data_IF_466943930947
#
_entry.id   IF_466943930947
#
_cell.length_a   1.000
_cell.length_b   1.000
_cell.length_c   1.000
_cell.angle_alpha   90.00
_cell.angle_beta   90.00
_cell.angle_gamma   90.00
#
_symmetry.space_group_name_H-M   'P 1'
#
loop_
_entity.id
_entity.type
_entity.pdbx_description
1 polymer ?
#
# COMPACT_ATOMS: atom_id res chain seq x y z
N UNK A 1 -55.04 -24.38 -11.69
CA UNK A 1 -53.65 -24.54 -12.17
C UNK A 1 -53.03 -23.07 -12.62
N UNK A 2 -53.90 -22.07 -12.44
CA UNK A 2 -53.18 -20.71 -12.92
C UNK A 2 -52.23 -20.63 -11.56
N UNK A 3 -52.53 -20.82 -10.14
CA UNK A 3 -51.57 -20.48 -8.97
C UNK A 3 -50.48 -20.77 -9.51
N UNK A 4 -50.03 -21.76 -9.99
CA UNK A 4 -48.82 -22.64 -9.68
C UNK A 4 -47.62 -21.86 -10.99
N UNK A 5 -47.89 -21.08 -12.31
CA UNK A 5 -47.35 -20.35 -13.31
C UNK A 5 -47.05 -19.07 -12.17
N UNK A 6 -48.13 -18.62 -11.55
CA UNK A 6 -47.77 -17.16 -10.98
C UNK A 6 -46.80 -17.20 -9.53
N UNK A 7 -46.75 -18.46 -9.17
CA UNK A 7 -45.34 -18.92 -7.90
C UNK A 7 -44.31 -18.84 -8.88
N UNK A 8 -44.74 -19.41 -10.30
CA UNK A 8 -42.75 -20.02 -10.71
C UNK A 8 -42.33 -18.76 -11.59
N UNK A 9 -43.09 -17.53 -12.23
CA UNK A 9 -42.59 -16.64 -12.43
C UNK A 9 -42.26 -15.60 -11.45
N UNK A 10 -42.97 -15.70 -10.37
CA UNK A 10 -42.40 -15.16 -9.17
C UNK A 10 -40.97 -15.49 -8.39
N UNK A 11 -40.65 -16.60 -8.76
CA UNK A 11 -39.75 -17.53 -8.20
C UNK A 11 -38.13 -16.92 -9.10
N UNK A 12 -38.49 -17.49 -10.25
CA UNK A 12 -37.53 -16.50 -11.80
C UNK A 12 -36.74 -15.13 -11.10
N UNK A 13 -38.23 -14.50 -11.42
CA UNK A 13 -38.16 -12.79 -11.21
C UNK A 13 -37.08 -12.23 -9.79
N UNK A 14 -36.92 -13.39 -8.73
CA UNK A 14 -36.06 -13.22 -7.55
C UNK A 14 -34.61 -13.98 -7.56
N UNK A 15 -34.67 -14.92 -8.63
CA UNK A 15 -33.22 -15.16 -9.06
C UNK A 15 -32.45 -14.46 -9.64
N UNK A 16 -33.17 -13.74 -10.77
CA UNK A 16 -32.15 -12.60 -11.58
C UNK A 16 -31.82 -11.54 -10.82
N UNK A 17 -32.51 -11.04 -9.67
CA UNK A 17 -32.39 -9.69 -9.42
C UNK A 17 -31.18 -9.90 -8.01
N UNK A 18 -31.64 -11.21 -7.16
CA UNK A 18 -30.22 -11.76 -6.45
C UNK A 18 -28.46 -11.72 -7.40
N UNK A 19 -28.73 -12.66 -8.40
CA UNK A 19 -27.66 -12.62 -9.16
C UNK A 19 -27.26 -11.17 -9.64
N UNK A 20 -28.44 -10.43 -10.22
CA UNK A 20 -27.94 -9.02 -10.94
C UNK A 20 -27.21 -8.19 -9.40
N UNK A 21 -27.83 -8.19 -8.54
CA UNK A 21 -26.51 -7.83 -7.18
C UNK A 21 -25.67 -8.05 -6.95
N UNK A 22 -25.32 -9.43 -7.20
CA UNK A 22 -23.75 -9.97 -6.53
C UNK A 22 -23.31 -9.78 -7.94
N UNK A 23 -23.44 -9.74 -9.27
CA UNK A 23 -22.99 -9.60 -10.47
C UNK A 23 -22.33 -7.80 -10.18
N UNK A 24 -23.53 -7.14 -9.69
CA UNK A 24 -23.37 -5.62 -9.53
C UNK A 24 -22.41 -5.56 -8.36
N UNK A 25 -22.35 -6.13 -7.38
CA UNK A 25 -21.32 -5.82 -6.47
C UNK A 25 -19.73 -6.24 -6.72
N UNK A 26 -19.74 -7.49 -7.35
CA UNK A 26 -18.23 -7.84 -8.40
C UNK A 26 -17.90 -7.16 -9.02
N UNK A 27 -19.04 -7.09 -10.18
CA UNK A 27 -18.52 -5.94 -11.39
C UNK A 27 -18.07 -4.20 -10.63
N UNK A 28 -18.76 -3.76 -9.82
CA UNK A 28 -18.42 -2.66 -9.06
C UNK A 28 -16.96 -2.50 -8.34
N UNK A 29 -16.85 -4.26 -7.53
CA UNK A 29 -15.48 -4.23 -6.92
C UNK A 29 -14.26 -4.53 -7.96
N UNK A 30 -14.77 -4.75 -8.88
CA UNK A 30 -13.44 -4.88 -10.15
C UNK A 30 -13.54 -3.25 -10.78
N UNK A 31 -14.54 -3.21 -11.21
CA UNK A 31 -14.41 -1.25 -11.98
C UNK A 31 -14.00 -0.12 -10.74
N UNK A 32 -14.03 -0.17 -10.04
CA UNK A 32 -14.08 0.96 -9.58
C UNK A 32 -12.28 0.98 -9.08
N UNK A 33 -11.55 -0.24 -8.63
CA UNK A 33 -9.83 -0.02 -8.45
C UNK A 33 -9.65 0.25 -9.96
N UNK A 34 -10.33 -0.43 -11.11
CA UNK A 34 -9.95 0.36 -12.58
C UNK A 34 -10.61 1.73 -13.02
N UNK A 35 -11.59 2.40 -11.86
CA UNK A 35 -11.83 3.79 -12.06
C UNK A 35 -10.84 4.62 -11.60
N UNK A 36 -10.48 4.42 -10.42
CA UNK A 36 -9.89 4.69 -9.43
C UNK A 36 -8.08 4.98 -10.11
N UNK A 37 -7.62 3.82 -10.55
CA UNK A 37 -6.19 3.87 -11.54
C UNK A 37 -6.40 4.72 -12.75
N UNK A 38 -7.78 4.73 -13.65
CA UNK A 38 -7.62 5.59 -14.67
C UNK A 38 -8.20 7.08 -13.91
N UNK A 39 -8.65 7.36 -12.88
CA UNK A 39 -8.30 8.48 -12.30
C UNK A 39 -7.43 9.08 -11.60
N UNK A 40 -6.36 8.37 -10.93
CA UNK A 40 -5.35 9.01 -10.58
C UNK A 40 -4.14 8.73 -11.49
N UNK A 41 -4.32 8.31 -12.60
CA UNK A 41 -3.53 8.20 -14.22
C UNK A 41 -4.08 9.76 -14.72
N UNK A 42 -5.41 10.43 -14.67
CA UNK A 42 -5.45 11.09 -15.32
C UNK A 42 -5.62 12.26 -14.67
N UNK A 43 -5.47 12.40 -12.95
CA UNK A 43 -4.70 13.93 -12.25
C UNK A 43 -4.06 14.14 -12.35
N UNK A 44 -2.62 13.07 -13.15
CA UNK A 44 -1.25 13.56 -13.44
C UNK A 44 -0.45 13.36 -12.26
N UNK A 45 -0.50 12.76 -11.41
CA UNK A 45 0.31 12.12 -10.65
C UNK A 45 1.41 11.71 -11.14
N UNK A 46 2.71 12.70 -11.12
CA UNK A 46 3.55 13.24 -12.13
C UNK A 46 4.12 11.53 -12.23
N UNK A 47 4.02 10.67 -11.39
CA UNK A 47 4.61 9.01 -11.98
C UNK A 47 3.71 8.29 -11.77
N UNK A 48 4.01 7.22 -12.94
CA UNK A 48 2.81 5.66 -12.43
C UNK A 48 3.92 4.57 -11.84
N UNK A 49 3.85 5.20 -10.27
CA UNK A 49 4.91 4.01 -9.43
C UNK A 49 4.16 2.96 -9.43
N UNK A 50 3.36 2.44 -10.15
CA UNK A 50 2.84 1.24 -10.33
C UNK A 50 3.14 0.01 -11.19
N UNK A 51 4.31 0.90 -12.02
CA UNK A 51 4.82 0.26 -13.20
C UNK A 51 5.96 -0.34 -12.84
N UNK A 52 6.39 -1.50 -12.78
CA UNK A 52 7.76 -2.36 -11.94
C UNK A 52 8.73 -1.85 -13.03
N UNK A 53 8.37 -1.49 -14.12
CA UNK A 53 9.11 -0.89 -15.25
C UNK A 53 9.28 0.35 -15.30
N UNK A 54 10.58 1.75 -15.47
CA UNK A 54 10.21 3.08 -15.68
C UNK A 54 10.48 3.13 -17.46
N UNK A 55 10.83 2.02 -17.69
CA UNK A 55 11.59 2.24 -19.17
C UNK A 55 10.42 2.12 -19.53
N UNK A 56 9.80 1.27 -19.53
CA UNK A 56 8.32 1.28 -20.45
C UNK A 56 7.64 2.07 -20.78
N UNK A 57 7.89 3.79 -19.92
CA UNK A 57 6.78 4.45 -20.28
C UNK A 57 7.80 5.97 -20.23
N UNK A 58 7.40 6.93 -20.62
CA UNK A 58 8.06 8.32 -20.93
C UNK A 58 8.68 8.58 -19.35
N UNK A 59 9.19 8.85 -18.22
CA UNK A 59 9.59 9.17 -17.22
C UNK A 59 10.53 9.54 -16.94
N UNK A 60 10.59 10.79 -15.89
CA UNK A 60 11.95 12.20 -15.63
C UNK A 60 11.90 11.41 -14.19
N UNK A 61 13.16 11.29 -13.76
CA UNK A 61 13.46 11.30 -12.51
C UNK A 61 14.79 12.62 -11.72
N UNK A 62 14.17 12.77 -10.47
CA UNK A 62 15.09 13.93 -10.61
C UNK A 62 15.43 13.70 -9.09
N UNK A 63 17.22 13.74 -9.07
CA UNK A 63 18.06 13.72 -8.04
C UNK A 63 19.18 14.91 -7.05
N UNK A 64 18.79 15.21 -6.37
CA UNK A 64 19.66 16.24 -5.28
C UNK A 64 20.95 15.37 -5.17
N UNK A 65 21.99 15.75 -5.91
CA UNK A 65 22.74 15.36 -5.58
C UNK A 65 24.27 16.18 -5.12
N UNK A 66 24.83 15.45 -4.07
CA UNK A 66 26.06 16.23 -3.35
C UNK A 66 27.17 15.27 -3.23
N UNK A 67 27.88 15.80 -3.95
CA UNK A 67 29.71 14.68 -4.17
C UNK A 67 30.25 15.01 -2.29
N UNK A 68 30.33 14.27 -1.63
CA UNK A 68 30.69 14.35 -0.30
C UNK A 68 31.65 14.83 -0.30
N UNK A 69 32.79 15.89 -1.19
CA UNK A 69 33.79 16.28 -1.04
C UNK A 69 34.06 17.82 -1.57
N UNK A 70 32.37 17.95 -2.02
CA UNK A 70 32.57 19.04 -2.83
C UNK A 70 31.58 20.46 -2.03
N UNK A 71 30.41 19.74 -1.11
CA UNK A 71 29.33 20.40 -0.54
C UNK A 71 28.66 21.34 -1.40
N UNK A 72 28.32 21.12 -2.55
CA UNK A 72 27.64 21.91 -3.83
C UNK A 72 26.73 20.63 -3.83
N UNK A 73 25.17 20.85 -3.99
CA UNK A 73 24.08 20.71 -4.87
C UNK A 73 24.30 21.11 -6.09
N UNK A 74 23.89 19.84 -6.97
CA UNK A 74 23.94 19.44 -8.25
C UNK A 74 22.72 18.81 -8.35
N UNK A 75 21.94 19.10 -9.63
CA UNK A 75 20.48 18.29 -9.82
C UNK A 75 20.87 17.47 -10.60
N UNK A 76 21.08 15.84 -10.67
CA UNK A 76 21.39 14.80 -11.78
C UNK A 76 19.69 14.62 -12.22
N UNK A 77 19.61 14.50 -13.46
CA UNK A 77 18.43 14.24 -14.14
C UNK A 77 18.12 12.66 -14.77
N UNK A 78 17.29 12.11 -15.06
CA UNK A 78 17.13 10.75 -15.33
C UNK A 78 15.72 11.19 -16.32
N UNK A 79 16.02 11.02 -17.65
CA UNK A 79 15.16 10.63 -18.45
C UNK A 79 15.14 9.68 -19.39
N UNK A 80 13.32 9.17 -19.67
CA UNK A 80 13.69 7.58 -20.60
C UNK A 80 12.36 8.29 -21.66
N UNK A 81 12.83 8.23 -22.85
CA UNK A 81 11.83 8.32 -24.05
C UNK A 81 11.93 6.96 -24.81
N UNK A 82 10.80 6.07 -24.07
CA UNK A 82 10.58 4.39 -24.53
C UNK A 82 9.82 4.78 -26.42
N UNK A 83 10.75 4.07 -27.12
CA UNK A 83 10.07 3.61 -28.48
C UNK A 83 9.43 2.30 -28.49
N UNK A 84 8.08 1.85 -28.08
CA UNK A 84 7.17 1.05 -28.01
C UNK A 84 7.49 -0.49 -28.96
N UNK A 85 7.75 0.46 -30.47
CA UNK A 85 8.64 -0.37 -31.43
C UNK A 85 10.36 -0.94 -31.18
N UNK A 86 10.72 -0.49 -30.17
CA UNK A 86 12.22 -1.23 -30.15
C UNK A 86 12.07 -2.32 -28.81
N UNK A 87 13.42 -2.89 -28.39
CA UNK A 87 13.69 -3.97 -27.32
C UNK A 87 14.30 -3.00 -26.63
N UNK A 88 14.57 -1.79 -26.66
CA UNK A 88 15.54 -0.97 -25.92
C UNK A 88 14.65 0.62 -25.67
N UNK A 89 14.74 1.12 -24.39
CA UNK A 89 14.51 2.01 -24.18
C UNK A 89 16.22 2.92 -23.75
N UNK A 90 15.95 4.36 -24.50
CA UNK A 90 17.10 5.04 -24.63
C UNK A 90 16.96 6.06 -23.03
N UNK A 91 17.54 5.69 -22.18
CA UNK A 91 17.98 6.35 -21.03
C UNK A 91 18.77 7.88 -21.35
N UNK A 92 18.63 8.95 -20.75
CA UNK A 92 19.42 9.94 -20.93
C UNK A 92 19.75 10.48 -19.30
N UNK A 93 20.93 10.47 -19.08
CA UNK A 93 21.85 11.43 -17.63
C UNK A 93 21.82 12.95 -18.08
N UNK A 94 21.55 13.58 -17.04
CA UNK A 94 22.07 14.97 -16.97
C UNK A 94 23.02 15.59 -15.77
N UNK A 95 23.38 16.28 -16.16
CA UNK A 95 23.81 16.80 -14.10
C UNK A 95 23.71 18.72 -14.68
N UNK A 96 23.08 18.96 -14.05
CA UNK A 96 22.83 20.71 -13.97
C UNK A 96 22.33 21.38 -15.48
N UNK A 97 21.62 19.60 -15.79
CA UNK A 97 21.28 20.21 -17.84
C UNK A 97 21.91 20.03 -18.67
N UNK A 98 23.74 19.43 -17.95
CA UNK A 98 24.55 19.06 -19.22
C UNK A 98 24.11 17.86 -19.38
N UNK A 99 23.97 17.35 -20.43
CA UNK A 99 24.03 15.89 -20.85
C UNK A 99 25.61 15.17 -20.55
N UNK A 100 25.18 14.05 -19.66
CA UNK A 100 26.51 13.18 -19.13
C UNK A 100 26.88 12.28 -20.06
N UNK A 101 25.62 11.63 -20.06
CA UNK A 101 25.40 10.22 -20.57
C UNK A 101 24.03 9.67 -21.55
N UNK A 102 24.47 8.77 -22.49
CA UNK A 102 22.88 8.22 -22.95
C UNK A 102 23.33 6.77 -22.86
N UNK A 103 22.38 5.88 -22.08
CA UNK A 103 22.51 4.63 -22.25
C UNK A 103 21.52 3.64 -22.57
N UNK A 104 21.07 2.37 -23.13
CA UNK A 104 19.66 1.77 -23.34
C UNK A 104 19.54 0.80 -21.79
N UNK A 105 18.56 0.70 -21.98
CA UNK A 105 17.82 -0.85 -21.19
C UNK A 105 17.37 -1.78 -21.92
N UNK A 106 16.94 -2.74 -21.42
CA UNK A 106 15.78 -3.75 -21.96
C UNK A 106 14.42 -3.56 -21.42
N UNK A 107 13.36 -3.21 -22.57
CA UNK A 107 12.17 -2.86 -22.33
C UNK A 107 11.58 -3.29 -21.07
N UNK A 108 11.63 -4.99 -21.17
CA UNK A 108 10.92 -6.12 -20.58
C UNK A 108 11.81 -6.39 -19.11
N UNK A 109 12.94 -6.67 -19.16
CA UNK A 109 13.94 -7.10 -17.78
C UNK A 109 14.14 -5.84 -17.11
N UNK A 110 14.39 -4.50 -17.70
CA UNK A 110 14.83 -3.54 -17.00
C UNK A 110 16.81 -3.68 -16.74
N UNK A 111 17.46 -4.47 -17.41
CA UNK A 111 18.67 -4.53 -17.30
C UNK A 111 19.60 -3.42 -18.43
N UNK A 112 20.72 -3.58 -18.28
CA UNK A 112 21.39 -2.34 -19.02
C UNK A 112 21.22 -3.34 -20.43
N UNK A 113 21.91 -2.81 -21.44
CA UNK A 113 21.82 -3.81 -22.74
C UNK A 113 23.31 -4.54 -22.67
N UNK A 114 22.40 -5.39 -23.41
CA UNK A 114 23.42 -6.43 -23.71
C UNK A 114 24.41 -6.85 -21.97
N UNK A 115 23.76 -6.20 -20.98
CA UNK A 115 24.48 -6.97 -19.52
C UNK A 115 22.99 -7.84 -18.36
N UNK A 116 23.33 -8.63 -17.69
CA UNK A 116 22.13 -8.88 -16.46
C UNK A 116 22.71 -8.17 -15.59
N UNK A 117 22.92 -6.82 -14.94
CA UNK A 117 22.84 -5.82 -14.67
C UNK A 117 22.12 -4.50 -14.76
N UNK A 118 21.20 -4.12 -13.49
CA UNK A 118 20.40 -3.30 -13.32
C UNK A 118 21.44 -1.62 -13.51
N UNK A 119 20.56 -0.61 -13.99
CA UNK A 119 21.20 0.61 -13.57
C UNK A 119 21.34 1.26 -11.93
N UNK A 120 22.34 1.17 -11.07
CA UNK A 120 21.87 1.94 -9.56
C UNK A 120 20.38 3.19 -9.59
N UNK A 121 20.43 3.65 -10.50
CA UNK A 121 19.17 4.11 -10.27
C UNK A 121 17.84 3.76 -9.77
N UNK A 122 17.90 2.34 -10.54
CA UNK A 122 16.61 1.84 -10.41
C UNK A 122 16.75 0.18 -10.75
N UNK A 123 16.45 -0.30 -10.48
CA UNK A 123 16.06 -1.79 -10.24
C UNK A 123 14.47 -2.47 -10.26
N UNK A 124 14.48 -3.75 -11.49
CA UNK A 124 13.59 -3.97 -11.92
C UNK A 124 12.67 -4.85 -10.23
N UNK A 125 11.31 -4.57 -10.12
CA UNK A 125 11.01 -5.02 -9.27
C UNK A 125 10.23 -5.71 -9.41
N UNK A 126 9.52 -7.38 -9.48
CA UNK A 126 8.33 -7.28 -9.75
C UNK A 126 7.24 -6.97 -8.94
N UNK A 127 6.13 -6.31 -9.46
CA UNK A 127 5.03 -5.71 -9.29
C UNK A 127 4.05 -6.89 -8.66
N UNK A 128 3.89 -7.38 -7.39
CA UNK A 128 3.27 -8.25 -7.00
C UNK A 128 2.24 -8.17 -6.12
N UNK A 129 1.36 -6.98 -6.16
CA UNK A 129 0.36 -6.82 -5.63
C UNK A 129 -0.53 -7.42 -4.44
N UNK A 130 -0.47 -8.57 -4.47
CA UNK A 130 -0.86 -9.83 -3.75
C UNK A 130 0.12 -10.84 -2.89
N UNK A 131 1.36 -10.25 -2.77
CA UNK A 131 2.13 -11.18 -1.88
C UNK A 131 2.95 -10.48 -0.65
N UNK A 132 1.51 -10.51 -0.15
CA UNK A 132 2.24 -9.40 1.35
C UNK A 132 3.18 -10.30 2.08
N UNK A 133 3.66 -11.71 2.29
CA UNK A 133 4.73 -12.67 2.23
C UNK A 133 5.90 -12.83 1.31
N UNK A 134 5.56 -12.45 -0.34
CA UNK A 134 6.56 -12.91 -1.13
C UNK A 134 7.71 -11.91 -1.69
N UNK A 135 8.93 -12.49 -1.24
CA UNK A 135 9.90 -11.73 -2.09
C UNK A 135 10.20 -12.48 -3.70
N UNK A 136 11.03 -11.19 -4.59
CA UNK A 136 11.14 -11.61 -5.91
C UNK A 136 12.05 -10.94 -6.23
N UNK A 137 13.22 -10.75 -5.30
CA UNK A 137 14.95 -10.79 -5.72
C UNK A 137 15.16 -12.17 -5.32
N UNK A 138 15.22 -13.26 -5.80
CA UNK A 138 15.85 -14.28 -5.92
C UNK A 138 17.09 -14.57 -5.65
N UNK A 139 17.76 -13.29 -4.89
CA UNK A 139 18.93 -13.75 -4.11
C UNK A 139 19.03 -11.57 -3.27
N UNK A 140 19.73 -11.72 -1.93
CA UNK A 140 20.32 -10.95 -1.06
C UNK A 140 20.94 -10.16 -1.55
N UNK A 141 21.36 -10.19 -2.87
CA UNK A 141 22.56 -9.64 -3.47
C UNK A 141 22.07 -9.22 -5.20
N UNK A 142 22.24 -8.11 -6.01
CA UNK A 142 22.14 -7.88 -7.13
C UNK A 142 23.25 -7.10 -7.34
N UNK A 143 23.46 -7.29 -8.93
CA UNK A 143 24.80 -6.26 -9.69
C UNK A 143 24.20 -4.79 -10.35
N UNK A 144 23.85 -3.88 -9.77
CA UNK A 144 24.29 -2.55 -10.33
C UNK A 144 24.98 -2.47 -11.03
N UNK A 145 24.92 -1.62 -11.98
CA UNK A 145 26.65 -0.88 -12.65
C UNK A 145 25.98 0.95 -12.47
N UNK A 146 27.11 1.56 -12.27
CA UNK A 146 26.76 2.99 -12.31
C UNK A 146 27.58 3.69 -14.00
N UNK A 147 26.46 3.91 -14.91
CA UNK A 147 27.18 4.43 -16.19
C UNK A 147 27.75 5.64 -15.88
N UNK A 148 27.39 6.57 -15.18
CA UNK A 148 28.05 7.83 -15.41
C UNK A 148 29.16 8.37 -14.21
N UNK A 149 29.40 7.30 -13.58
CA UNK A 149 30.52 7.36 -12.46
C UNK A 149 30.17 8.24 -11.26
N UNK A 150 29.37 8.28 -10.64
CA UNK A 150 28.76 9.16 -9.59
C UNK A 150 29.39 8.26 -8.04
N UNK A 151 29.38 7.05 -8.16
CA UNK A 151 29.47 6.63 -6.97
C UNK A 151 30.99 5.64 -7.13
N UNK A 152 31.09 6.19 -8.03
CA UNK A 152 32.61 5.71 -8.49
C UNK A 152 33.72 5.66 -9.97
N UNK A 153 33.93 5.18 -10.37
CA UNK A 153 34.15 4.79 -11.96
C UNK A 153 33.20 5.13 -13.03
N UNK A 154 33.43 5.66 -14.15
CA UNK A 154 32.28 5.54 -15.19
C UNK A 154 32.03 3.33 -15.45
N UNK A 155 31.12 3.39 -15.68
CA UNK A 155 30.04 2.03 -15.85
C UNK A 155 30.85 0.67 -15.08
N UNK A 156 31.00 1.18 -13.61
CA UNK A 156 31.32 0.30 -12.38
C UNK A 156 30.17 -0.72 -12.26
N UNK A 157 30.75 -1.65 -11.96
CA UNK A 157 29.31 -2.25 -11.53
C UNK A 157 29.92 -2.84 -9.90
N UNK A 158 29.00 -2.63 -9.28
CA UNK A 158 28.59 -2.54 -7.90
C UNK A 158 27.52 -4.16 -7.24
N UNK A 159 27.74 -4.20 -6.17
CA UNK A 159 26.72 -5.25 -5.26
C UNK A 159 25.91 -4.44 -4.38
N UNK A 160 24.66 -4.80 -4.59
CA UNK A 160 23.84 -4.05 -4.10
C UNK A 160 22.93 -5.32 -2.96
N UNK A 161 23.22 -5.32 -1.70
CA UNK A 161 22.87 -6.06 -0.71
C UNK A 161 21.44 -5.59 0.23
N UNK A 162 20.48 -6.34 -0.20
CA UNK A 162 19.14 -6.30 0.35
C UNK A 162 19.32 -6.63 1.95
N UNK A 163 19.20 -5.40 2.97
CA UNK A 163 19.11 -6.07 4.34
C UNK A 163 17.89 -5.94 4.92
N UNK A 164 17.04 -5.40 5.11
CA UNK A 164 15.80 -5.18 5.60
C UNK A 164 14.91 -4.40 5.15
N UNK A 165 13.34 -5.19 4.66
CA UNK A 165 12.08 -4.30 4.42
C UNK A 165 11.68 -3.51 5.15
N UNK A 166 11.97 -2.36 5.24
CA UNK A 166 11.31 -1.14 6.57
C UNK A 166 9.90 -0.75 6.35
N UNK A 167 9.32 0.03 6.66
CA UNK A 167 8.02 0.81 6.50
C UNK A 167 8.50 1.89 6.98
N UNK A 168 8.96 3.27 6.28
CA UNK A 168 9.07 4.45 6.49
C UNK A 168 7.62 5.50 6.82
N UNK A 169 7.46 5.38 8.13
CA UNK A 169 6.63 6.69 8.40
C UNK A 169 6.88 8.02 7.92
N UNK A 170 7.85 8.75 7.71
CA UNK A 170 8.23 9.69 8.10
C UNK A 170 7.27 11.19 7.63
N UNK A 171 7.19 12.01 8.32
CA UNK A 171 6.09 13.11 8.02
C UNK A 171 6.94 14.31 7.07
N UNK A 172 6.92 13.59 5.90
CA UNK A 172 8.00 14.19 4.75
C UNK A 172 6.49 15.04 4.13
N UNK A 173 6.77 16.64 3.96
CA UNK A 173 5.73 16.99 3.10
C UNK A 173 4.61 16.26 1.87
N UNK A 174 5.36 15.56 1.18
CA UNK A 174 4.54 14.97 -0.16
C UNK A 174 4.29 12.89 0.66
N UNK A 175 4.63 12.62 1.94
CA UNK A 175 4.66 11.35 2.28
C UNK A 175 2.58 11.08 2.95
N UNK A 176 2.02 10.78 1.39
CA UNK A 176 0.55 10.28 1.62
C UNK A 176 0.42 8.84 2.27
N UNK A 177 0.78 8.92 3.25
CA UNK A 177 0.88 7.52 4.71
C UNK A 177 2.54 6.67 4.04
N UNK A 178 2.30 5.44 4.96
CA UNK A 178 3.54 5.02 5.41
C UNK A 178 4.12 4.24 4.25
N UNK A 179 5.38 4.41 3.97
CA UNK A 179 5.91 3.45 2.31
C UNK A 179 6.74 2.40 2.66
N UNK A 180 6.64 1.01 1.84
CA UNK A 180 7.26 -0.02 1.97
C UNK A 180 8.56 0.18 1.00
N UNK A 181 9.23 0.26 1.87
CA UNK A 181 10.93 0.48 1.34
C UNK A 181 11.83 -0.92 1.71
N UNK A 182 13.13 -1.00 1.15
CA UNK A 182 14.15 -1.64 1.52
C UNK A 182 15.33 -0.79 1.30
N UNK A 183 15.53 -1.05 2.73
CA UNK A 183 17.48 -0.56 3.08
C UNK A 183 18.39 -1.73 2.25
N UNK A 184 19.12 -0.91 2.06
CA UNK A 184 20.21 -1.85 0.99
C UNK A 184 21.69 -0.99 1.43
N UNK A 185 22.66 -2.02 1.29
CA UNK A 185 24.13 -1.97 1.03
C UNK A 185 24.81 -1.83 0.05
N UNK A 186 25.43 -0.96 -0.35
CA UNK A 186 26.26 -1.09 -1.81
C UNK A 186 27.57 -1.26 -1.21
N UNK A 187 28.11 -2.07 -2.10
CA UNK A 187 29.61 -2.58 -1.93
C UNK A 187 30.12 -2.34 -3.42
N UNK A 188 31.68 -2.10 -3.18
CA UNK A 188 32.28 -1.81 -4.74
C UNK A 188 33.15 -3.39 -4.77
N UNK A 189 33.88 -3.45 -6.29
CA UNK A 189 34.31 -4.53 -6.68
C UNK A 189 35.41 -4.86 -5.78
N UNK A 190 35.86 -4.34 -4.56
CA UNK A 190 37.03 -4.87 -3.43
C UNK A 190 35.86 -5.29 -2.02
N UNK A 191 34.63 -5.29 -2.06
CA UNK A 191 33.76 -5.61 -0.40
C UNK A 191 33.99 -4.31 0.02
N UNK A 192 34.05 -3.12 -0.58
CA UNK A 192 34.20 -1.88 0.06
C UNK A 192 32.91 -1.46 0.49
N UNK A 193 32.04 -1.32 1.25
CA UNK A 193 30.90 -0.83 1.63
C UNK A 193 31.36 1.10 1.11
N UNK A 194 30.00 1.77 0.14
CA UNK A 194 30.35 2.96 -0.23
C UNK A 194 29.12 3.71 0.57
N UNK A 195 28.32 2.96 0.89
CA UNK A 195 26.88 4.23 1.52
C UNK A 195 25.87 2.72 1.76
N UNK A 196 24.54 3.73 2.31
CA UNK A 196 23.41 2.88 2.68
C UNK A 196 22.27 3.80 1.76
N UNK A 197 21.71 3.12 1.51
CA UNK A 197 20.51 3.32 0.55
C UNK A 197 19.40 2.79 0.63
N UNK A 198 18.12 3.14 0.43
CA UNK A 198 16.78 2.90 0.30
C UNK A 198 16.16 3.10 -0.96
N UNK A 199 15.93 2.15 -1.35
CA UNK A 199 15.05 1.65 -2.58
C UNK A 199 13.34 1.57 -2.65
N UNK A 200 12.74 1.95 -3.12
CA UNK A 200 11.21 1.82 -3.58
C UNK A 200 10.69 0.39 -3.62
N UNK A 201 10.25 -0.22 -2.46
CA UNK A 201 9.54 -1.40 -3.00
C UNK A 201 8.91 -2.27 -4.09
N UNK A 202 7.89 -0.93 -4.11
CA UNK A 202 6.37 -0.94 -5.64
C UNK A 202 7.21 -0.77 -6.89
N UNK A 203 8.06 0.08 -7.32
CA UNK A 203 8.48 1.04 -8.15
C UNK A 203 10.32 0.54 -8.14
N UNK A 204 11.04 0.11 -7.13
CA UNK A 204 12.24 -0.19 -7.61
C UNK A 204 13.26 1.05 -7.62
N UNK A 205 12.74 2.11 -7.60
CA UNK A 205 13.21 3.67 -7.93
C UNK A 205 14.29 3.94 -6.56
N UNK A 206 15.60 3.89 -6.73
CA UNK A 206 16.41 4.55 -5.80
C UNK A 206 15.85 6.04 -5.33
N UNK A 207 15.71 5.93 -3.72
CA UNK A 207 15.44 7.14 -3.41
C UNK A 207 16.35 7.89 -2.54
N UNK A 208 17.07 6.95 -2.00
CA UNK A 208 18.04 7.49 -0.89
C UNK A 208 19.47 7.03 -1.03
N UNK A 209 20.30 7.79 -1.29
CA UNK A 209 22.13 7.23 -0.77
C UNK A 209 22.52 8.40 -0.14
N UNK A 210 22.50 7.34 0.72
CA UNK A 210 23.87 8.29 2.30
C UNK A 210 24.94 7.81 2.62
N UNK A 211 26.54 7.94 1.87
CA UNK A 211 27.55 7.58 2.14
C UNK A 211 28.85 8.08 1.25
N UNK A 212 29.49 7.80 0.73
CA UNK A 212 30.69 8.73 -0.22
C UNK A 212 30.05 9.76 -0.71
N UNK A 213 29.17 9.67 -1.15
CA UNK A 213 27.93 10.62 -1.70
C UNK A 213 26.62 10.82 -1.28
N UNK A 214 25.89 11.80 -1.46
CA UNK A 214 24.66 11.95 -0.70
C UNK A 214 23.48 11.94 -2.53
N UNK A 215 22.56 11.45 -2.46
CA UNK A 215 21.55 11.39 -3.60
C UNK A 215 20.27 11.29 -2.96
N UNK A 216 19.64 11.96 -2.90
CA UNK A 216 17.83 12.46 -2.73
C UNK A 216 16.98 12.63 -3.87
N UNK A 217 16.27 11.62 -3.53
CA UNK A 217 15.17 11.74 -4.82
C UNK A 217 14.26 13.14 -5.04
N UNK A 218 13.90 14.21 -5.84
CA UNK A 218 13.46 15.75 -6.18
C UNK A 218 11.81 14.85 -6.26
N UNK A 219 12.15 14.56 -7.22
CA UNK A 219 10.76 14.19 -8.31
C UNK A 219 10.80 13.12 -9.30
N UNK A 220 10.30 11.93 -8.54
CA UNK A 220 8.70 12.49 -8.11
C UNK A 220 8.21 12.73 -7.27
N UNK A 221 9.39 12.81 -5.86
CA UNK A 221 9.48 13.21 -4.82
C UNK A 221 10.04 12.16 -4.19
N UNK A 222 10.65 12.16 -2.62
CA UNK A 222 11.19 10.68 -2.01
C UNK A 222 9.63 10.75 -1.37
N UNK A 223 9.82 9.09 -2.09
CA UNK A 223 8.84 8.26 -1.27
C UNK A 223 7.67 8.30 -2.08
N UNK A 224 7.72 8.20 -3.18
CA UNK A 224 6.16 8.49 -4.34
C UNK A 224 5.38 7.43 -3.82
N UNK A 225 3.83 8.21 -3.65
CA UNK A 225 2.81 6.94 -3.12
C UNK A 225 2.75 5.75 -4.14
N UNK A 226 2.59 4.98 -4.09
CA UNK A 226 2.38 3.87 -4.67
C UNK A 226 0.62 3.91 -5.35
N UNK A 227 0.14 4.06 -6.46
CA UNK A 227 -1.43 4.16 -6.84
C UNK A 227 -2.14 2.97 -6.32
N UNK A 228 -1.49 2.01 -5.93
CA UNK A 228 -1.44 0.69 -5.36
C UNK A 228 -2.56 0.60 -4.14
N UNK A 229 -2.14 1.57 -3.13
CA UNK A 229 -2.26 2.08 -2.08
C UNK A 229 -3.91 2.58 -2.11
N UNK A 230 -3.87 3.51 -3.14
CA UNK A 230 -5.22 4.28 -3.35
C UNK A 230 -6.31 3.57 -4.11
N UNK A 231 -5.96 2.56 -4.43
CA UNK A 231 -6.68 1.05 -5.38
C UNK A 231 -7.00 0.22 -4.39
N UNK A 232 -5.94 0.06 -3.41
CA UNK A 232 -6.41 -0.95 -2.25
C UNK A 232 -7.36 -0.22 -1.02
N UNK A 233 -6.87 1.11 -0.76
CA UNK A 233 -7.97 1.98 -0.35
C UNK A 233 -9.23 1.59 -1.04
N UNK A 234 -9.70 2.39 -2.08
CA UNK A 234 -10.90 2.16 -2.82
C UNK A 234 -11.26 0.78 -2.94
N UNK A 235 -10.67 0.00 -3.02
CA UNK A 235 -10.85 -1.95 -2.99
C UNK A 235 -12.28 -2.15 -1.17
N UNK A 236 -11.49 -0.78 -0.26
CA UNK A 236 -11.45 -1.30 1.22
C UNK A 236 -12.84 -0.61 1.65
N UNK A 237 -12.47 1.04 1.00
CA UNK A 237 -13.88 2.15 1.35
C UNK A 237 -14.86 1.30 0.28
N UNK A 238 -14.87 0.67 -0.28
CA UNK A 238 -16.02 -0.04 -1.26
C UNK A 238 -16.38 -1.23 -0.06
N UNK A 239 -15.91 -2.21 -0.08
CA UNK A 239 -16.29 -3.44 0.92
C UNK A 239 -16.51 -3.16 2.53
N UNK A 240 -16.04 -2.09 3.09
CA UNK A 240 -16.46 -1.47 4.67
C UNK A 240 -18.19 -0.69 4.10
N UNK A 241 -18.43 -0.28 3.21
CA UNK A 241 -19.81 0.65 3.09
C UNK A 241 -20.61 -0.81 2.03
N UNK A 242 -20.29 -1.20 1.14
CA UNK A 242 -21.08 -2.32 -0.03
C UNK A 242 -21.11 -3.33 0.28
N UNK A 243 -19.90 -4.07 1.04
CA UNK A 243 -20.36 -5.49 1.68
C UNK A 243 -21.79 -5.19 2.83
N UNK A 244 -21.69 -5.03 3.58
CA UNK A 244 -22.89 -4.40 4.71
C UNK A 244 -24.24 -4.33 3.87
N UNK A 245 -24.04 -3.75 3.62
CA UNK A 245 -25.37 -3.02 2.40
C UNK A 245 -25.73 -4.10 1.45
N UNK A 246 -25.11 -4.58 0.83
CA UNK A 246 -25.52 -6.48 -0.14
C UNK A 246 -25.84 -7.29 1.03
N UNK A 247 -25.41 -7.16 2.06
CA UNK A 247 -25.80 -8.37 2.95
C UNK A 247 -27.37 -7.92 3.62
N UNK A 248 -27.43 -6.48 4.01
CA UNK A 248 -28.58 -5.84 4.35
C UNK A 248 -29.88 -6.39 3.03
N UNK A 249 -29.50 -6.25 1.80
CA UNK A 249 -30.53 -6.15 1.12
C UNK A 249 -30.98 -7.70 0.93
N UNK A 250 -30.05 -8.71 0.67
CA UNK A 250 -30.27 -10.15 0.63
C UNK A 250 -30.92 -10.54 1.43
N UNK A 251 -30.70 -10.11 2.62
CA UNK A 251 -31.58 -10.88 3.71
C UNK A 251 -32.67 -10.60 4.13
N UNK A 252 -32.86 -9.01 3.78
CA UNK A 252 -34.20 -8.07 4.18
C UNK A 252 -35.00 -9.17 2.09
N UNK A 253 -34.45 -8.96 1.26
CA UNK A 253 -35.43 -9.19 0.11
C UNK A 253 -35.62 -10.37 0.02
N UNK A 254 -34.94 -11.29 0.04
CA UNK A 254 -34.44 -13.10 -0.43
C UNK A 254 -35.04 -13.85 0.61
N UNK A 255 -34.20 -13.96 2.13
CA UNK A 255 -34.20 -14.70 2.78
C UNK A 255 -35.59 -14.26 3.71
N UNK A 256 -36.44 -13.58 3.60
CA UNK A 256 -37.16 -13.35 4.48
C UNK A 256 -36.88 -13.79 6.32
N UNK A 257 -35.53 -13.41 6.19
CA UNK A 257 -35.53 -13.07 7.95
C UNK A 257 -36.38 -12.30 8.88
N UNK A 258 -36.43 -12.72 9.98
CA UNK A 258 -36.52 -11.67 10.79
C UNK A 258 -35.78 -10.56 11.11
N UNK A 259 -36.43 -9.38 11.46
CA UNK A 259 -36.07 -7.89 11.41
C UNK A 259 -34.77 -7.60 11.96
N UNK A 260 -34.85 -8.75 13.23
CA UNK A 260 -33.82 -8.77 14.64
C UNK A 260 -32.69 -9.49 14.01
N UNK A 261 -32.59 -10.56 13.01
CA UNK A 261 -31.55 -11.27 12.55
C UNK A 261 -30.63 -10.79 11.41
N UNK A 262 -31.33 -10.04 10.43
CA UNK A 262 -30.81 -9.61 9.62
C UNK A 262 -29.96 -8.11 9.57
N UNK A 263 -30.77 -7.54 10.54
CA UNK A 263 -29.80 -5.81 11.19
C UNK A 263 -28.66 -6.46 11.83
N UNK A 264 -28.96 -7.78 12.97
CA UNK A 264 -27.58 -8.00 13.82
C UNK A 264 -26.30 -8.65 13.01
N UNK A 265 -27.02 -9.73 11.65
CA UNK A 265 -25.74 -10.04 10.68
C UNK A 265 -25.14 -8.90 9.82
N UNK A 266 -26.10 -7.90 9.58
CA UNK A 266 -25.82 -6.49 8.79
C UNK A 266 -24.87 -5.98 9.78
N UNK A 267 -25.10 -5.75 11.67
CA UNK A 267 -24.32 -4.99 12.13
C UNK A 267 -22.71 -5.93 11.97
N UNK A 268 -22.68 -7.08 12.50
CA UNK A 268 -21.38 -7.68 12.54
C UNK A 268 -20.64 -7.55 11.51
N UNK A 269 -21.20 -7.99 10.06
CA UNK A 269 -20.52 -7.36 8.77
C UNK A 269 -19.84 -6.23 8.71
N UNK A 270 -20.69 -5.10 9.47
CA UNK A 270 -19.70 -3.75 9.47
C UNK A 270 -18.82 -3.56 9.71
N UNK A 271 -18.96 -4.46 11.34
CA UNK A 271 -17.91 -3.99 12.33
C UNK A 271 -16.57 -5.12 11.90
N UNK A 272 -16.95 -6.13 11.26
CA UNK A 272 -16.01 -6.78 10.91
C UNK A 272 -15.19 -6.44 9.86
N UNK A 273 -15.80 -5.60 8.81
CA UNK A 273 -15.55 -4.78 7.54
C UNK A 273 -14.33 -3.99 7.70
N UNK A 274 -15.08 -3.15 8.63
CA UNK A 274 -14.51 -1.50 9.55
C UNK A 274 -13.38 -2.15 10.44
N UNK A 275 -13.03 -2.53 11.12
CA UNK A 275 -11.92 -3.33 12.14
C UNK A 275 -10.60 -3.75 10.84
N UNK A 276 -11.06 -4.29 10.21
CA UNK A 276 -9.83 -4.44 9.14
C UNK A 276 -9.61 -3.44 8.69
N UNK A 277 -10.85 -1.77 8.02
CA UNK A 277 -9.83 -1.00 7.59
C UNK A 277 -9.48 -0.11 7.91
N UNK A 278 -9.49 -0.20 9.62
CA UNK A 278 -9.03 0.52 10.60
C UNK A 278 -7.66 -0.10 10.84
N UNK A 279 -7.36 -0.96 11.44
CA UNK A 279 -6.27 -1.71 11.74
C UNK A 279 -5.68 -2.00 11.03
N UNK A 280 -5.60 -2.30 9.62
CA UNK A 280 -4.61 -3.06 8.32
C UNK A 280 -4.50 -1.78 7.86
N UNK A 281 -5.20 -0.84 7.49
CA UNK A 281 -4.99 0.66 6.56
C UNK A 281 -5.26 1.89 6.93
N UNK A 282 -5.97 2.31 8.03
CA UNK A 282 -5.44 3.76 8.57
C UNK A 282 -4.32 3.47 9.46
N UNK A 283 -4.35 2.80 10.39
CA UNK A 283 -3.20 2.34 10.89
C UNK A 283 -2.04 2.38 10.63
N UNK A 284 -1.45 1.60 10.06
CA UNK A 284 -0.28 0.96 9.11
C UNK A 284 -0.32 1.78 7.98
N UNK A 285 -1.08 2.89 7.26
CA UNK A 285 -0.92 3.35 6.01
C UNK A 285 -1.03 4.79 5.94
N UNK A 286 -2.19 5.50 7.01
CA UNK A 286 -2.03 6.81 6.99
C UNK A 286 -2.31 7.78 8.40
N UNK A 287 -1.36 6.77 9.51
CA UNK A 287 -0.60 7.39 10.76
C UNK A 287 -0.15 8.40 10.10
N UNK A 288 0.51 8.28 9.24
CA UNK A 288 1.74 9.63 8.77
C UNK A 288 0.87 11.17 8.42
N UNK A 289 -0.29 10.76 7.58
CA UNK A 289 -1.50 11.65 7.02
C UNK A 289 -1.46 12.54 8.01
N UNK A 290 -2.90 11.76 8.89
CA UNK A 290 -3.77 12.23 9.77
C UNK A 290 -3.35 12.68 11.32
N UNK A 291 -1.85 11.97 11.36
CA UNK A 291 -1.45 11.61 13.01
C UNK A 291 -1.75 11.20 13.77
N UNK A 292 -1.13 11.17 15.12
CA UNK A 292 -1.46 10.36 15.95
C UNK A 292 -3.00 10.84 16.78
N UNK A 293 -3.36 12.16 17.08
CA UNK A 293 -4.52 12.43 17.76
C UNK A 293 -6.03 11.94 16.68
N UNK A 294 -5.95 12.50 15.21
CA UNK A 294 -6.85 11.62 14.64
C UNK A 294 -6.90 10.34 15.00
N UNK A 295 -5.95 9.68 14.89
CA UNK A 295 -5.97 8.37 14.80
C UNK A 295 -6.79 7.35 16.29
N UNK A 296 -6.28 8.43 17.44
CA UNK A 296 -7.22 8.03 18.42
C UNK A 296 -8.39 7.96 18.25
N UNK A 297 -9.09 9.68 17.91
CA UNK A 297 -10.48 10.11 18.05
C UNK A 297 -11.07 8.87 17.32
N UNK A 298 -10.39 8.12 16.36
CA UNK A 298 -11.19 7.24 15.26
C UNK A 298 -11.14 6.54 15.89
N UNK A 299 -10.44 5.97 16.44
CA UNK A 299 -10.39 4.57 17.39
C UNK A 299 -11.45 4.80 18.62
N UNK A 300 -11.66 5.58 19.62
CA UNK A 300 -12.46 6.02 20.14
C UNK A 300 -14.28 5.95 19.73
N UNK A 301 -13.93 6.97 18.62
CA UNK A 301 -15.60 6.91 18.02
C UNK A 301 -15.98 5.54 17.43
N UNK A 302 -14.94 4.93 16.94
CA UNK A 302 -15.40 3.14 16.03
C UNK A 302 -15.51 2.19 17.60
N UNK A 303 -14.58 2.64 19.31
CA UNK A 303 -14.93 1.90 20.25
C UNK A 303 -17.04 2.23 20.59
N UNK A 304 -17.08 3.48 20.79
CA UNK A 304 -18.52 3.70 20.43
C UNK A 304 -19.50 3.26 19.97
N UNK A 305 -19.22 3.36 18.38
CA UNK A 305 -20.18 2.88 17.34
C UNK A 305 -20.65 0.92 17.55
N UNK A 306 -18.97 0.73 18.01
CA UNK A 306 -19.21 -1.12 18.28
C UNK A 306 -19.76 -0.94 19.72
N UNK A 307 -19.80 -0.64 20.40
CA UNK A 307 -20.33 -0.97 21.58
C UNK A 307 -21.57 -0.58 21.69
N UNK A 308 -22.19 0.39 20.93
CA UNK A 308 -24.10 0.41 20.63
C UNK A 308 -24.07 -0.70 19.88
N UNK A 309 -23.66 -0.62 18.29
CA UNK A 309 -24.30 -2.11 17.63
C UNK A 309 -23.90 -2.83 18.36
N UNK A 310 -23.33 -3.64 18.79
CA UNK A 310 -23.11 -5.14 20.08
C UNK A 310 -24.69 -4.73 21.04
N UNK A 311 -24.65 -3.89 21.61
CA UNK A 311 -25.78 -3.65 22.16
C UNK A 311 -27.19 -3.59 21.87
N UNK A 312 -27.52 -3.16 20.98
CA UNK A 312 -28.61 -2.61 20.13
C UNK A 312 -28.71 -4.08 19.22
N UNK A 313 -28.19 -4.31 18.46
CA UNK A 313 -28.79 -5.46 17.65
C UNK A 313 -27.81 -6.82 17.90
N UNK A 314 -27.19 -7.00 18.71
CA UNK A 314 -26.70 -8.47 19.01
C UNK A 314 -26.66 -9.06 20.15
N UNK A 315 -27.39 -7.68 20.97
CA UNK A 315 -27.70 -8.12 22.24
C UNK A 315 -26.47 -8.67 23.18
N UNK A 316 -25.30 -8.12 23.21
CA UNK A 316 -24.52 -8.28 23.80
C UNK A 316 -23.92 -7.32 24.56
N UNK A 317 -23.28 -7.76 25.56
CA UNK A 317 -22.82 -6.52 26.85
C UNK A 317 -21.65 -5.57 26.40
N UNK A 318 -21.56 -4.58 26.24
CA UNK A 318 -20.41 -3.26 25.78
C UNK A 318 -18.89 -3.62 25.86
N UNK A 319 -19.06 -4.52 27.57
CA UNK A 319 -17.89 -4.72 27.92
C UNK A 319 -16.50 -5.87 26.65
N UNK A 320 -17.45 -6.09 26.02
CA UNK A 320 -16.31 -6.69 24.91
C UNK A 320 -15.51 -6.04 24.13
N UNK A 321 -15.91 -4.24 23.81
CA UNK A 321 -14.94 -3.57 23.65
C UNK A 321 -13.56 -3.38 23.98
N UNK A 322 -13.31 -3.91 25.25
CA UNK A 322 -12.23 -3.81 26.30
C UNK A 322 -10.87 -4.10 25.21
N UNK A 323 -10.79 -4.81 24.46
CA UNK A 323 -9.46 -5.33 23.78
C UNK A 323 -9.39 -3.76 23.22
N UNK A 324 -10.19 -3.50 22.28
CA UNK A 324 -9.98 -2.16 21.35
C UNK A 324 -9.70 -0.49 22.58
N UNK A 325 -9.76 -0.43 23.81
CA UNK A 325 -9.66 0.13 24.73
C UNK A 325 -8.28 0.13 25.21
N UNK A 326 -8.15 -0.93 25.74
CA UNK A 326 -6.76 -1.70 26.19
C UNK A 326 -5.90 -1.24 24.93
N UNK A 327 -6.01 -1.59 24.09
CA UNK A 327 -4.66 -1.31 22.39
C UNK A 327 -4.51 0.25 23.08
N UNK A 328 -5.58 1.00 23.08
CA UNK A 328 -5.53 2.64 22.86
C UNK A 328 -4.84 3.38 24.24
N UNK A 329 -4.48 2.06 25.23
CA UNK A 329 -3.94 3.12 26.33
C UNK A 329 -2.59 2.18 26.28
N UNK A 330 -1.99 1.62 25.31
CA UNK A 330 -0.50 0.62 24.99
C UNK A 330 0.10 1.28 24.41
N UNK A 331 0.03 2.10 23.31
CA UNK A 331 0.82 2.97 22.45
C UNK A 331 1.26 4.40 23.19
N UNK A 332 0.43 4.69 23.82
CA UNK A 332 0.87 6.10 25.11
C UNK A 332 1.59 5.76 25.78
N UNK A 333 1.73 4.56 26.35
CA UNK A 333 2.48 4.20 28.02
C UNK A 333 4.23 4.22 27.10
N UNK A 334 3.78 3.21 26.21
CA UNK A 334 4.79 2.96 25.38
C UNK A 334 5.95 4.12 24.70
N UNK A 335 5.03 5.22 24.30
CA UNK A 335 5.68 6.42 23.77
C UNK A 335 6.26 7.26 24.90
N UNK A 336 5.59 7.30 25.76
CA UNK A 336 6.07 8.11 26.98
C UNK A 336 7.60 7.60 28.06
N UNK A 337 7.54 6.05 27.56
CA UNK A 337 8.23 5.23 28.38
C UNK A 337 9.67 5.36 27.31
N UNK A 338 9.80 5.04 25.84
CA UNK A 338 10.45 5.46 25.01
C UNK A 338 11.45 6.34 24.64
N UNK A 339 10.55 7.50 24.69
CA UNK A 339 11.21 9.27 24.61
C UNK A 339 11.22 9.30 23.31
N UNK A 340 10.68 8.59 22.11
CA UNK A 340 10.28 8.66 20.84
C UNK A 340 9.01 8.67 20.97
N UNK A 341 8.05 8.59 19.48
CA UNK A 341 6.95 8.60 19.26
C UNK A 341 7.04 7.15 18.65
N UNK A 342 6.56 6.26 19.54
CA UNK A 342 6.12 4.68 18.99
C UNK A 342 5.74 4.11 17.91
N UNK A 343 6.66 4.72 16.39
CA UNK A 343 5.53 4.61 15.18
C UNK A 343 5.28 2.89 15.21
N UNK A 344 4.48 2.80 14.35
CA UNK A 344 2.73 2.41 14.92
C UNK A 344 3.11 0.49 14.88
N UNK A 345 4.29 0.18 15.13
CA UNK A 345 4.63 -1.49 15.00
C UNK A 345 3.99 -1.98 16.24
N UNK A 346 3.24 -1.62 17.09
CA UNK A 346 2.20 -1.72 18.26
C UNK A 346 1.19 -1.31 18.25
N UNK A 347 0.78 -0.57 17.26
CA UNK A 347 -0.32 0.20 16.78
C UNK A 347 -0.99 -0.66 15.51
N UNK A 348 -0.59 -1.47 15.13
CA UNK A 348 -0.82 -2.45 13.82
C UNK A 348 -1.58 -3.93 14.91
N UNK A 349 -2.62 -3.12 15.17
CA UNK A 349 -4.15 -3.69 14.49
C UNK A 349 -4.65 -4.75 14.84
N UNK A 350 -4.51 -4.87 16.12
CA UNK A 350 -5.53 -5.92 16.52
C UNK A 350 -6.59 -5.77 17.67
N UNK A 351 -6.90 -4.39 18.17
CA UNK A 351 -8.00 -4.06 19.23
C UNK A 351 -9.14 -4.15 18.71
N UNK A 352 -9.36 -3.27 17.32
CA UNK A 352 -10.58 -3.35 16.55
C UNK A 352 -10.99 -4.54 16.10
N UNK A 353 -10.08 -5.78 15.28
CA UNK A 353 -10.07 -6.52 15.18
C UNK A 353 -10.48 -7.74 16.21
N UNK A 354 -9.75 -7.89 17.50
CA UNK A 354 -9.74 -8.27 18.67
C UNK A 354 -11.29 -8.24 19.29
N UNK A 355 -11.60 -6.99 19.47
CA UNK A 355 -12.62 -6.81 19.68
C UNK A 355 -13.74 -7.23 19.07
N UNK A 356 -13.85 -7.53 17.65
CA UNK A 356 -14.73 -7.88 17.04
C UNK A 356 -14.91 -9.40 17.12
N UNK A 357 -13.60 -9.91 17.23
CA UNK A 357 -13.78 -11.36 17.26
C UNK A 357 -13.99 -11.74 18.80
N UNK A 358 -13.92 -11.08 19.63
CA UNK A 358 -14.40 -11.26 21.03
C UNK A 358 -16.16 -11.13 20.96
N UNK A 359 -16.79 -10.34 20.40
CA UNK A 359 -18.22 -9.77 20.05
C UNK A 359 -18.57 -11.04 19.16
N UNK A 360 -17.95 -11.44 18.34
CA UNK A 360 -18.48 -12.94 17.49
C UNK A 360 -18.72 -14.14 17.49
N UNK A 361 -17.20 -14.29 18.89
CA UNK A 361 -17.21 -15.34 19.63
C UNK A 361 -18.33 -15.15 20.40
N UNK A 362 -18.77 -14.70 21.06
CA UNK A 362 -19.67 -14.47 22.23
C UNK A 362 -21.11 -14.41 21.75
N UNK A 363 -21.23 -14.04 20.54
CA UNK A 363 -22.97 -14.26 19.53
C UNK A 363 -22.90 -15.90 19.44
N UNK A 364 -21.73 -16.41 19.16
CA UNK A 364 -21.76 -17.99 19.18
C UNK A 364 -22.22 -18.80 19.89
N UNK A 365 -21.67 -18.05 20.95
CA UNK A 365 -22.05 -18.72 22.63
C UNK A 365 -23.32 -18.99 23.15
N UNK A 366 -24.45 -18.71 22.68
CA UNK A 366 -26.03 -18.83 23.18
C UNK A 366 -26.37 -18.59 24.86
N UNK A 367 -25.14 -18.57 25.48
CA UNK A 367 -25.51 -18.64 26.84
C UNK A 367 -24.73 -16.94 27.26
N UNK A 368 -25.63 -16.60 28.49
CA UNK A 368 -25.23 -15.29 28.98
C UNK A 368 -24.42 -15.95 30.16
N UNK A 369 -23.22 -15.47 30.07
CA UNK A 369 -22.04 -15.74 31.51
C UNK A 369 -22.69 -14.20 32.24
N UNK A 370 -23.27 -14.42 33.58
CA UNK A 370 -23.74 -13.42 34.64
C UNK A 370 -22.38 -12.15 35.17
#
# INVERSE_FOLDING_TARGET
MTEVKQKSDSYEEKGWKTVLIIFLIVATSYLIPIAIDYISTFIGTAYNPTNPNIYKYSNEIIYNYRNGTKGEYSTLKISSKPDQSKEYTSVIVELNDNLLITYECEYNSGYMKNTETYSIFWVFTLNNLLDPLGILLESDEIKVMDPVGILGKVNETYSMVFEEKTVIYDVAPMLFGAQYSFEVELFNSNDRKLGSAIIDSTSGILEIVDGTIDLELINPGIYPMSRHRLTIFGILLFTVVLFPVGVYLYYKYHKKFEKEDYLALTSLVAMGTSSVMIDFILDVWMYAFFGIIFMYSLHIIFAIVYALLSHQFLKVNPIWITPLLIEMIFPIALTLHAGVPFYPALLVGVGSFSSFLFILFRVGQKKPIL
#
